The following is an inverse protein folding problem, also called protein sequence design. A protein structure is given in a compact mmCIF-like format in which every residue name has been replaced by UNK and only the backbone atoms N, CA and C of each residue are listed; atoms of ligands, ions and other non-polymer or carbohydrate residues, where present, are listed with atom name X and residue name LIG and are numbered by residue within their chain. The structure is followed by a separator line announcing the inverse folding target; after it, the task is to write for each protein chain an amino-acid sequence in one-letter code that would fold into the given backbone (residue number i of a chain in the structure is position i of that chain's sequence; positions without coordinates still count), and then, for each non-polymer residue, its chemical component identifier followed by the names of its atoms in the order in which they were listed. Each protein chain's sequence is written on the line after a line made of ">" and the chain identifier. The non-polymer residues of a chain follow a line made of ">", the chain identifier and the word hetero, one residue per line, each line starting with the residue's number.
data_IF_366779758466
#
_entry.id   IF_366779758466
#
_cell.length_a   1.000
_cell.length_b   1.000
_cell.length_c   1.000
_cell.angle_alpha   90.00
_cell.angle_beta   90.00
_cell.angle_gamma   90.00
#
_symmetry.space_group_name_H-M   'P 1'
#
loop_
_entity.id
_entity.type
_entity.pdbx_description
1 polymer ?
#
# COMPACT_ATOMS: atom_id res chain seq x y z
N UNK A 1 31.08 -33.57 -22.41
CA UNK A 1 30.40 -33.92 -22.08
C UNK A 1 29.37 -32.53 -21.33
N UNK A 2 28.24 -32.84 -21.54
CA UNK A 2 27.50 -31.74 -21.23
C UNK A 2 27.04 -31.24 -19.58
N UNK A 3 26.62 -30.68 -18.76
CA UNK A 3 26.96 -31.01 -17.69
C UNK A 3 25.77 -31.54 -16.65
N UNK A 4 25.45 -32.19 -15.51
CA UNK A 4 24.68 -32.69 -15.12
C UNK A 4 23.46 -31.85 -14.96
N UNK A 5 22.28 -31.96 -14.18
CA UNK A 5 21.29 -31.05 -14.12
C UNK A 5 21.62 -30.41 -12.85
N UNK A 6 21.78 -30.84 -11.66
CA UNK A 6 21.89 -30.43 -10.61
C UNK A 6 23.53 -29.51 -10.57
N UNK A 7 24.39 -29.29 -11.76
CA UNK A 7 25.53 -28.45 -11.52
C UNK A 7 25.29 -27.44 -12.75
N UNK A 8 24.16 -26.91 -13.22
CA UNK A 8 23.54 -26.03 -14.00
C UNK A 8 23.87 -24.80 -13.70
N UNK A 9 23.61 -24.22 -12.33
CA UNK A 9 24.43 -22.91 -12.19
C UNK A 9 25.63 -22.83 -11.55
N UNK A 10 26.35 -24.12 -12.50
CA UNK A 10 28.33 -23.35 -12.11
C UNK A 10 28.56 -22.70 -13.66
N UNK A 11 27.56 -22.64 -13.90
CA UNK A 11 27.94 -21.53 -15.36
C UNK A 11 28.32 -20.11 -14.92
N UNK A 12 27.90 -19.57 -13.87
CA UNK A 12 27.77 -18.05 -13.53
C UNK A 12 28.76 -17.81 -12.87
N UNK A 13 30.04 -18.79 -12.32
CA UNK A 13 31.07 -18.57 -10.94
C UNK A 13 32.06 -17.45 -11.91
N UNK A 14 32.16 -17.91 -13.48
CA UNK A 14 33.02 -16.90 -13.31
C UNK A 14 32.70 -15.87 -14.43
N UNK A 15 31.45 -15.84 -14.24
CA UNK A 15 30.72 -14.39 -15.08
C UNK A 15 30.20 -13.60 -13.59
N UNK A 16 30.87 -12.50 -13.33
CA UNK A 16 30.31 -11.29 -12.38
C UNK A 16 28.77 -10.98 -12.63
N UNK A 17 28.89 -10.38 -13.94
CA UNK A 17 27.75 -9.61 -14.45
C UNK A 17 26.03 -10.56 -14.65
N UNK A 18 26.36 -11.47 -15.00
CA UNK A 18 25.69 -12.38 -14.55
C UNK A 18 25.12 -13.51 -13.56
N UNK A 19 26.63 -13.31 -12.14
CA UNK A 19 26.34 -13.56 -10.65
C UNK A 19 25.47 -12.46 -10.64
N UNK A 20 25.66 -11.48 -10.62
CA UNK A 20 25.03 -10.37 -10.11
C UNK A 20 23.74 -9.97 -10.46
N UNK A 21 23.25 -10.89 -11.85
CA UNK A 21 21.95 -10.87 -12.23
C UNK A 21 21.05 -11.70 -11.42
N UNK A 22 21.33 -12.66 -10.94
CA UNK A 22 20.94 -14.05 -10.73
C UNK A 22 20.57 -13.61 -8.75
N UNK A 23 21.43 -13.11 -8.33
CA UNK A 23 21.62 -12.65 -6.73
C UNK A 23 20.72 -11.23 -6.87
N UNK A 24 20.79 -10.93 -7.59
CA UNK A 24 19.25 -9.69 -7.65
C UNK A 24 17.84 -9.92 -8.04
N UNK A 25 17.60 -11.22 -8.91
CA UNK A 25 16.29 -12.04 -9.51
C UNK A 25 16.05 -12.66 -8.05
N UNK A 26 16.83 -13.49 -6.94
CA UNK A 26 16.85 -14.30 -6.24
C UNK A 26 16.29 -13.42 -4.75
N UNK A 27 17.12 -11.84 -4.96
CA UNK A 27 16.84 -10.93 -4.30
C UNK A 27 15.32 -10.22 -4.01
N UNK A 28 14.57 -10.26 -5.33
CA UNK A 28 13.34 -9.84 -5.87
C UNK A 28 12.07 -10.96 -5.70
N UNK A 29 12.93 -12.37 -5.76
CA UNK A 29 11.79 -13.00 -5.50
C UNK A 29 11.81 -13.22 -4.02
N UNK A 30 12.71 -13.39 -3.33
CA UNK A 30 12.34 -13.08 -1.60
C UNK A 30 11.71 -12.20 -1.15
N UNK A 31 11.99 -10.98 -1.75
CA UNK A 31 10.71 -10.20 -1.70
C UNK A 31 9.79 -9.98 -2.06
N UNK A 32 9.62 -10.65 -2.83
CA UNK A 32 7.94 -10.40 -3.61
C UNK A 32 7.10 -12.06 -2.33
N UNK A 33 7.91 -12.81 -2.27
CA UNK A 33 7.15 -13.62 -1.70
C UNK A 33 6.60 -12.76 -0.01
N UNK A 34 8.06 -12.18 0.72
CA UNK A 34 7.39 -11.25 1.98
C UNK A 34 6.45 -10.95 2.02
N UNK A 35 6.77 -10.02 0.91
CA UNK A 35 5.21 -8.93 0.48
C UNK A 35 3.71 -9.48 0.03
N UNK A 36 4.17 -10.81 -0.99
CA UNK A 36 2.50 -11.49 -0.91
C UNK A 36 2.23 -12.05 0.09
N UNK A 37 3.00 -12.87 1.40
CA UNK A 37 2.72 -13.33 2.16
C UNK A 37 1.97 -12.38 3.01
N UNK A 38 2.87 -11.15 3.54
CA UNK A 38 2.35 -10.36 4.40
C UNK A 38 0.85 -9.73 4.28
N UNK A 39 0.85 -9.50 2.82
CA UNK A 39 -0.53 -9.35 1.91
C UNK A 39 -1.46 -10.09 2.64
N UNK A 40 -1.54 -11.59 2.27
CA UNK A 40 -2.22 -12.73 2.44
C UNK A 40 -2.54 -13.18 3.80
N UNK A 41 -1.74 -12.80 4.64
CA UNK A 41 -2.03 -12.59 5.84
C UNK A 41 -2.58 -11.77 6.90
N UNK A 42 -2.63 -10.48 5.94
CA UNK A 42 -3.47 -9.42 6.39
C UNK A 42 -4.88 -9.42 5.77
N UNK A 43 -5.02 -10.11 4.60
CA UNK A 43 -6.39 -9.68 4.23
C UNK A 43 -7.21 -10.61 4.80
N UNK A 44 -6.63 -11.89 5.34
CA UNK A 44 -7.34 -13.03 6.13
C UNK A 44 -7.46 -13.02 7.87
N UNK A 45 -6.66 -12.09 8.55
CA UNK A 45 -6.14 -12.11 9.95
C UNK A 45 -7.56 -10.31 10.50
N UNK A 46 -8.34 -11.53 11.84
CA UNK A 46 -9.02 -10.87 12.70
C UNK A 46 -8.13 -10.25 13.63
N UNK A 47 -8.02 -9.10 13.77
CA UNK A 47 -7.59 -8.15 14.79
C UNK A 47 -8.54 -8.11 15.71
N UNK A 48 -9.94 -8.59 16.30
CA UNK A 48 -11.36 -8.19 16.87
C UNK A 48 -10.87 -8.72 18.40
N UNK A 49 -10.30 -10.00 18.72
CA UNK A 49 -10.36 -10.70 19.57
C UNK A 49 -9.02 -10.95 19.74
N UNK A 50 -7.85 -10.01 20.34
CA UNK A 50 -6.15 -10.09 20.40
C UNK A 50 -5.91 -11.36 22.12
N UNK A 51 -7.05 -11.55 22.68
CA UNK A 51 -6.91 -12.63 23.82
C UNK A 51 -6.97 -13.68 23.56
N UNK A 52 -8.43 -14.33 22.92
CA UNK A 52 -9.15 -15.40 22.80
C UNK A 52 -8.49 -16.08 21.43
N UNK A 53 -8.28 -15.31 20.57
CA UNK A 53 -8.02 -15.76 19.20
C UNK A 53 -6.99 -14.77 18.80
N UNK A 54 -5.79 -14.72 19.07
CA UNK A 54 -4.36 -13.89 18.65
C UNK A 54 -3.88 -14.83 17.61
N UNK A 55 -2.64 -14.18 16.95
CA UNK A 55 -1.92 -14.41 15.74
C UNK A 55 -1.73 -15.48 15.50
N UNK A 56 -1.25 -16.34 16.74
CA UNK A 56 -0.82 -17.96 16.52
C UNK A 56 -2.01 -18.89 16.52
N UNK A 57 -2.85 -18.52 16.87
CA UNK A 57 -4.38 -19.58 16.77
C UNK A 57 -4.95 -19.55 15.11
N UNK A 58 -4.69 -18.27 14.37
CA UNK A 58 -5.13 -18.00 13.29
C UNK A 58 -3.94 -18.29 12.18
N UNK A 59 -2.92 -18.81 12.48
CA UNK A 59 -1.87 -19.11 11.48
C UNK A 59 -1.38 -18.37 10.59
N UNK A 60 -0.94 -16.95 11.73
CA UNK A 60 0.05 -16.17 10.99
C UNK A 60 0.93 -16.22 10.70
N UNK A 61 2.44 -16.29 10.08
CA UNK A 61 3.60 -16.45 10.24
C UNK A 61 4.89 -15.11 10.01
N UNK A 62 3.88 -14.47 9.14
CA UNK A 62 5.01 -13.27 8.90
C UNK A 62 4.83 -12.08 9.61
N UNK A 63 3.65 -11.72 10.50
CA UNK A 63 2.78 -11.00 11.02
C UNK A 63 3.79 -11.14 12.13
N UNK A 64 3.77 -12.31 13.40
CA UNK A 64 4.74 -12.01 13.96
C UNK A 64 6.32 -11.36 14.49
N UNK A 65 6.75 -11.73 12.70
CA UNK A 65 8.12 -11.49 12.28
C UNK A 65 8.20 -9.45 12.57
N UNK A 66 7.02 -8.92 11.98
CA UNK A 66 6.76 -7.64 11.68
C UNK A 66 6.73 -7.01 13.15
N UNK A 67 5.66 -7.89 14.37
CA UNK A 67 5.28 -6.98 15.55
C UNK A 67 6.64 -6.79 15.99
N UNK A 68 7.70 -8.15 16.24
CA UNK A 68 8.88 -8.02 16.96
C UNK A 68 9.54 -6.61 16.72
N UNK A 69 9.50 -6.38 15.26
CA UNK A 69 9.95 -5.49 15.05
C UNK A 69 9.36 -3.58 15.54
N UNK A 70 8.58 -3.97 15.88
CA UNK A 70 7.52 -3.00 16.48
C UNK A 70 6.30 -2.40 15.22
N UNK A 71 6.15 -2.71 14.15
CA UNK A 71 5.38 -3.05 13.48
C UNK A 71 3.18 -3.20 14.35
N UNK A 72 2.61 -2.45 14.40
CA UNK A 72 1.81 -3.08 15.65
C UNK A 72 0.48 -1.67 15.03
N UNK A 73 0.51 -0.95 14.40
CA UNK A 73 -0.77 -0.28 13.88
C UNK A 73 -0.83 -0.61 12.29
N UNK A 74 -2.43 -0.55 12.23
CA UNK A 74 -2.78 -0.78 11.05
C UNK A 74 -3.33 0.48 10.12
N UNK A 75 -3.62 0.78 8.83
CA UNK A 75 -3.85 1.97 8.03
C UNK A 75 -5.57 1.47 8.67
N UNK A 76 -5.73 0.43 8.78
CA UNK A 76 -7.15 -0.05 8.74
C UNK A 76 -7.92 0.79 10.44
N UNK A 77 -7.35 1.56 11.27
CA UNK A 77 -7.33 2.05 12.42
C UNK A 77 -7.07 1.49 13.66
N UNK A 78 -6.47 -0.24 13.56
CA UNK A 78 -6.76 -0.86 14.45
C UNK A 78 -5.31 -1.27 14.86
N UNK A 79 -4.51 -2.01 16.16
CA UNK A 79 -3.39 -2.20 16.97
C UNK A 79 -3.77 -3.48 17.38
N UNK A 80 -2.41 -3.93 17.00
CA UNK A 80 -2.47 -5.76 17.75
C UNK A 80 -3.05 -5.95 19.19
N UNK A 81 -2.71 -4.77 19.80
CA UNK A 81 -2.97 -4.40 21.05
C UNK A 81 -4.59 -4.60 21.57
N UNK A 82 -5.60 -4.39 20.30
CA UNK A 82 -6.68 -4.13 20.85
C UNK A 82 -6.92 -2.93 20.61
N UNK A 83 -6.02 -1.91 20.38
CA UNK A 83 -6.27 -0.19 20.42
C UNK A 83 -6.60 0.02 18.94
N UNK A 84 -7.22 1.39 19.15
CA UNK A 84 -8.04 2.04 17.89
C UNK A 84 -6.63 3.22 17.59
N UNK A 85 -6.48 2.91 16.52
CA UNK A 85 -4.95 4.02 15.72
C UNK A 85 -5.52 5.16 15.28
N UNK A 86 -5.52 6.37 16.11
CA UNK A 86 -6.60 7.74 14.90
C UNK A 86 -5.15 8.32 13.98
N UNK A 87 -4.36 7.61 13.66
CA UNK A 87 -3.42 8.07 12.68
C UNK A 87 -3.93 8.34 10.86
N UNK A 88 -4.56 7.48 10.84
CA UNK A 88 -4.93 7.19 9.59
C UNK A 88 -5.29 8.72 8.88
N UNK A 89 -6.53 9.14 9.92
CA UNK A 89 -6.97 10.51 9.42
C UNK A 89 -5.86 11.54 9.13
N UNK A 90 -4.46 11.77 9.77
CA UNK A 90 -3.25 12.75 9.66
C UNK A 90 -2.50 12.54 8.06
N UNK A 91 -2.90 11.59 7.57
CA UNK A 91 -2.60 11.14 6.32
C UNK A 91 -3.73 11.98 5.17
N UNK A 92 -5.20 11.49 5.25
CA UNK A 92 -5.68 12.08 5.14
C UNK A 92 -6.33 13.21 4.70
N UNK A 93 -6.07 13.78 6.23
CA UNK A 93 -6.27 15.60 6.34
C UNK A 93 -5.10 16.49 5.56
N UNK A 94 -3.93 15.62 5.74
CA UNK A 94 -2.33 16.44 5.00
C UNK A 94 -2.92 16.24 3.78
N UNK A 95 -3.19 15.35 2.92
CA UNK A 95 -3.53 15.23 1.51
C UNK A 95 -4.70 16.13 1.08
N UNK A 96 -5.94 16.50 1.67
CA UNK A 96 -6.93 17.29 1.51
C UNK A 96 -6.35 18.54 1.85
N UNK A 97 -5.70 19.09 2.83
CA UNK A 97 -5.12 20.46 3.64
C UNK A 97 -4.05 20.96 2.65
N UNK A 98 -3.44 20.20 2.82
CA UNK A 98 -1.78 20.80 1.91
C UNK A 98 -2.07 20.60 0.73
N UNK A 99 -2.34 18.74 0.26
CA UNK A 99 -1.49 18.87 -1.05
C UNK A 99 -3.11 19.20 -2.41
N UNK A 100 -4.44 19.20 -1.84
CA UNK A 100 -5.35 19.56 -2.46
C UNK A 100 -5.83 20.97 -3.15
N UNK A 101 -5.44 21.42 -2.14
CA UNK A 101 -5.38 23.22 -1.39
C UNK A 101 -4.90 23.46 -2.13
N UNK A 102 -3.72 23.10 -2.37
CA UNK A 102 -2.80 23.85 -3.29
C UNK A 102 -1.61 24.45 -1.99
N UNK A 103 -1.78 24.15 -0.58
CA UNK A 103 -1.35 25.24 0.35
C UNK A 103 0.39 24.76 1.11
N UNK A 104 0.60 24.01 0.49
CA UNK A 104 2.06 23.11 0.50
C UNK A 104 2.00 21.84 -0.12
N UNK A 105 1.21 22.40 -1.53
CA UNK A 105 1.69 21.17 -2.42
C UNK A 105 0.62 21.97 -4.14
N UNK A 106 0.94 20.96 -4.98
CA UNK A 106 0.68 21.35 -6.79
C UNK A 106 -0.81 21.32 -6.37
N UNK A 107 -1.57 20.80 -5.77
CA UNK A 107 -2.69 20.87 -6.11
C UNK A 107 -3.28 19.75 -6.99
N UNK A 108 -4.75 19.89 -7.41
CA UNK A 108 -4.80 18.09 -8.59
C UNK A 108 -5.04 18.99 -9.77
N UNK A 109 -5.17 17.81 -11.02
CA UNK A 109 -5.83 18.15 -12.58
C UNK A 109 -7.01 18.64 -12.86
N UNK A 110 -7.16 20.14 -13.09
CA UNK A 110 -9.09 20.22 -13.26
C UNK A 110 -8.56 20.48 -14.78
N UNK A 111 -10.00 20.14 -15.70
CA UNK A 111 -10.43 20.81 -17.05
C UNK A 111 -11.57 21.17 -16.91
N UNK A 112 -11.96 22.35 -17.93
CA UNK A 112 -13.64 22.63 -18.29
C UNK A 112 -14.15 21.06 -18.81
N UNK A 113 -15.31 21.55 -18.88
CA UNK A 113 -16.12 20.78 -19.32
C UNK A 113 -16.05 19.73 -20.13
N UNK A 114 -15.48 20.33 -21.00
CA UNK A 114 -15.35 20.02 -22.89
C UNK A 114 -13.74 18.97 -23.19
N UNK A 115 -13.25 18.89 -21.50
CA UNK A 115 -11.55 18.71 -21.75
C UNK A 115 -10.53 19.50 -22.46
N UNK A 116 -11.06 20.42 -22.67
CA UNK A 116 -10.13 21.16 -23.56
C UNK A 116 -8.41 22.14 -23.10
N UNK A 117 -8.96 22.62 -21.71
CA UNK A 117 -8.08 23.44 -20.91
C UNK A 117 -7.45 23.22 -19.49
N UNK A 118 -7.28 21.80 -19.57
CA UNK A 118 -6.84 20.81 -18.91
C UNK A 118 -5.75 21.44 -18.03
N UNK A 119 -5.30 21.41 -16.82
CA UNK A 119 -3.87 22.02 -15.87
C UNK A 119 -4.08 21.84 -14.63
N UNK A 120 -3.00 21.35 -13.59
CA UNK A 120 -3.35 21.58 -12.47
C UNK A 120 -3.23 23.05 -11.87
N UNK A 121 -4.34 23.00 -10.44
CA UNK A 121 -4.65 24.21 -10.01
C UNK A 121 -5.05 23.76 -8.61
N UNK A 122 -5.09 25.62 -7.90
CA UNK A 122 -5.35 25.17 -6.56
C UNK A 122 -7.05 25.55 -6.67
N UNK A 123 -7.43 24.54 -5.49
CA UNK A 123 -9.26 23.83 -5.72
C UNK A 123 -9.38 24.49 -3.88
N UNK A 124 -10.60 25.41 -4.09
CA UNK A 124 -11.23 25.82 -2.82
C UNK A 124 -12.29 24.34 -2.22
N UNK A 125 -12.16 24.24 -0.82
CA UNK A 125 -13.59 23.24 -0.70
C UNK A 125 -14.43 23.82 -0.59
N UNK A 126 -15.50 23.34 -1.19
CA UNK A 126 -16.49 22.84 -0.72
C UNK A 126 -17.25 22.65 -0.03
N UNK A 127 -18.39 23.54 1.15
CA UNK A 127 -18.40 22.96 2.06
C UNK A 127 -20.28 22.56 2.20
N UNK A 128 -21.10 23.34 1.39
CA UNK A 128 -22.53 23.03 0.79
C UNK A 128 -22.70 21.73 -0.12
N UNK A 129 -24.11 21.69 0.02
CA UNK A 129 -24.59 20.52 -0.77
C UNK A 129 -23.88 19.85 -2.19
N UNK A 130 -23.08 21.33 -2.80
CA UNK A 130 -22.51 20.69 -4.24
C UNK A 130 -21.50 19.62 -4.13
N UNK A 131 -20.75 20.04 -2.95
CA UNK A 131 -19.88 19.09 -2.54
C UNK A 131 -19.84 17.74 -3.09
N UNK A 132 -21.04 17.24 -2.97
CA UNK A 132 -21.50 15.91 -3.37
C UNK A 132 -21.78 15.59 -5.11
N UNK A 133 -22.16 16.64 -5.94
CA UNK A 133 -22.08 16.44 -7.28
C UNK A 133 -21.12 15.63 -7.91
N UNK A 134 -21.75 15.06 -8.97
CA UNK A 134 -20.52 14.11 -9.68
C UNK A 134 -20.28 15.71 -10.79
N UNK A 135 -18.93 15.00 -12.09
CA UNK A 135 -18.37 16.03 -12.27
C UNK A 135 -19.43 16.98 -13.55
N UNK A 136 -20.37 16.14 -13.53
CA UNK A 136 -21.60 17.12 -15.25
C UNK A 136 -22.59 18.14 -13.56
N UNK A 137 -22.23 18.27 -12.73
CA UNK A 137 -23.18 18.76 -11.92
C UNK A 137 -24.76 18.10 -11.25
N UNK A 138 -24.88 17.18 -11.81
CA UNK A 138 -25.53 16.02 -11.02
C UNK A 138 -25.39 15.39 -9.76
N UNK A 139 -26.58 14.97 -9.28
CA UNK A 139 -26.11 14.16 -8.04
C UNK A 139 -26.04 12.83 -8.31
N UNK A 140 -25.05 11.99 -7.68
CA UNK A 140 -24.85 10.66 -8.37
C UNK A 140 -25.70 9.62 -8.40
N UNK A 141 -26.41 9.81 -9.46
CA UNK A 141 -27.44 8.86 -9.66
C UNK A 141 -27.49 7.55 -8.58
N UNK A 142 -28.39 7.26 -7.84
CA UNK A 142 -28.53 5.81 -6.77
C UNK A 142 -28.17 5.13 -7.88
N UNK A 143 -27.24 4.01 -7.61
CA UNK A 143 -27.51 2.58 -8.30
C UNK A 143 -28.21 1.71 -8.13
#
# INVERSE_FOLDING_TARGET
>A
MALPWYRVHTVVLNDPSRLLSVHIMHTTLLAGWAGSMALSELAVFDPSDPILDPMWRQGMFVIPFMTRLGITNSRGGWSLTGGAVTNPGVACFGFGAFHVTCLYGPGIWVSDPYGLTGKVQHINPVWDVEGFLGPDGDWPSSA
#
